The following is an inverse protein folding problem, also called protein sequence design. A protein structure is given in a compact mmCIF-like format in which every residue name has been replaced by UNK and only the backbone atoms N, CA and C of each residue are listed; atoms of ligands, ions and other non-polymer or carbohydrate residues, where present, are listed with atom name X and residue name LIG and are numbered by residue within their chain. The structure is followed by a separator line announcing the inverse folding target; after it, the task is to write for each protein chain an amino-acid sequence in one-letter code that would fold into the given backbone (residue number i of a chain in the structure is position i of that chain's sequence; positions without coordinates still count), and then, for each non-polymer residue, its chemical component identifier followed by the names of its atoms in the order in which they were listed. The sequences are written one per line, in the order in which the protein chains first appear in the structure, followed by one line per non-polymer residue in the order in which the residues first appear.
data_IF_928389107766
#
_entry.id   IF_928389107766
#
_cell.length_a   1.000
_cell.length_b   1.000
_cell.length_c   1.000
_cell.angle_alpha   90.00
_cell.angle_beta   90.00
_cell.angle_gamma   90.00
#
_symmetry.space_group_name_H-M   'P 1'
#
loop_
_entity.id
_entity.type
_entity.pdbx_description
1 polymer ?
#
# COMPACT_ATOMS: atom_id res chain seq x y z
N UNK A 1 -27.12 -0.39 -3.28
CA UNK A 1 -28.98 -0.60 -3.50
C UNK A 1 -29.00 -2.01 -4.06
N UNK A 2 -28.49 -2.32 -5.53
CA UNK A 2 -28.57 -3.19 -5.91
C UNK A 2 -28.52 -4.42 -5.45
N UNK A 3 -27.01 -4.50 -4.56
CA UNK A 3 -26.79 -5.75 -4.14
C UNK A 3 -27.57 -5.99 -2.64
N UNK A 4 -28.17 -5.03 -1.96
CA UNK A 4 -29.27 -5.58 -1.35
C UNK A 4 -30.36 -5.84 -1.82
N UNK A 5 -30.87 -5.74 -2.85
CA UNK A 5 -32.14 -6.39 -3.69
C UNK A 5 -31.42 -7.68 -4.00
N UNK A 6 -30.87 -8.03 -4.60
CA UNK A 6 -29.95 -9.42 -4.97
C UNK A 6 -30.18 -10.24 -3.83
N UNK A 7 -29.80 -9.71 -2.67
CA UNK A 7 -29.45 -11.06 -1.61
C UNK A 7 -31.06 -10.76 -0.57
N UNK A 8 -32.12 -9.90 -0.66
CA UNK A 8 -33.27 -10.27 -0.21
C UNK A 8 -34.00 -11.09 -1.28
N UNK A 9 -33.32 -11.01 -2.64
CA UNK A 9 -34.34 -11.82 -3.48
C UNK A 9 -33.93 -13.81 -3.24
N UNK A 10 -32.36 -13.72 -2.64
CA UNK A 10 -31.63 -14.73 -2.93
C UNK A 10 -31.90 -15.38 -1.46
N UNK A 11 -31.92 -14.35 -0.45
CA UNK A 11 -32.54 -15.19 0.89
C UNK A 11 -33.99 -14.02 2.09
N UNK A 12 -34.73 -14.52 1.00
CA UNK A 12 -35.87 -13.71 1.66
C UNK A 12 -36.21 -13.48 3.00
N UNK A 13 -35.59 -14.88 3.85
CA UNK A 13 -35.99 -15.22 4.85
C UNK A 13 -34.66 -14.35 6.05
N UNK A 14 -33.68 -13.76 5.54
CA UNK A 14 -32.38 -13.65 5.88
C UNK A 14 -32.67 -12.45 7.15
N UNK A 15 -33.39 -11.70 7.09
CA UNK A 15 -33.53 -10.71 7.93
C UNK A 15 -34.25 -11.29 9.42
N UNK A 16 -35.35 -12.07 9.20
CA UNK A 16 -35.91 -12.94 10.17
C UNK A 16 -34.91 -13.63 11.61
N UNK A 17 -35.58 -12.94 13.14
CA UNK A 17 -34.70 -12.91 14.08
C UNK A 17 -33.88 -12.47 13.82
N UNK A 18 -32.95 -11.30 13.85
CA UNK A 18 -31.75 -10.91 13.41
C UNK A 18 -31.69 -9.62 14.26
N UNK A 19 -30.76 -8.94 14.73
CA UNK A 19 -30.38 -7.48 15.16
C UNK A 19 -30.96 -6.77 14.59
N UNK A 20 -30.87 -6.61 13.12
CA UNK A 20 -31.44 -5.80 12.07
C UNK A 20 -32.88 -5.64 12.33
N UNK A 21 -33.86 -6.92 12.10
CA UNK A 21 -35.03 -6.82 12.45
C UNK A 21 -36.11 -6.17 13.67
N UNK A 22 -34.65 -6.64 14.70
CA UNK A 22 -35.38 -6.13 16.03
C UNK A 22 -35.29 -4.71 16.08
N UNK A 23 -34.38 -4.14 15.50
CA UNK A 23 -34.36 -2.48 15.84
C UNK A 23 -35.09 -2.23 14.78
N UNK A 24 -35.61 -2.36 13.61
CA UNK A 24 -36.34 -2.25 12.65
C UNK A 24 -37.94 -2.37 13.77
N UNK A 25 -38.38 -2.94 14.50
CA UNK A 25 -39.68 -3.06 15.02
C UNK A 25 -39.09 -2.25 16.21
N UNK A 26 -38.14 -2.26 16.39
CA UNK A 26 -38.12 -0.98 17.91
C UNK A 26 -37.91 0.08 17.59
N UNK A 27 -37.95 0.49 16.24
CA UNK A 27 -38.06 1.88 15.71
C UNK A 27 -39.23 2.32 14.69
N UNK A 28 -39.42 1.28 14.35
CA UNK A 28 -40.76 1.27 13.72
C UNK A 28 -40.47 1.74 12.25
N UNK A 29 -39.16 1.80 11.81
CA UNK A 29 -38.30 2.44 10.64
C UNK A 29 -38.56 1.22 9.68
N UNK A 30 -39.16 0.94 8.44
CA UNK A 30 -39.35 -0.16 7.89
C UNK A 30 -37.43 -0.28 7.58
N UNK A 31 -36.90 -1.80 6.86
CA UNK A 31 -35.57 -2.23 7.20
C UNK A 31 -35.19 -1.66 5.79
N UNK A 32 -35.84 -1.62 4.67
CA UNK A 32 -35.54 -0.76 3.35
C UNK A 32 -34.95 0.41 3.41
N UNK A 33 -36.00 1.47 4.65
CA UNK A 33 -35.46 3.09 4.96
C UNK A 33 -34.10 3.18 5.85
N UNK A 34 -34.34 1.99 6.56
CA UNK A 34 -32.89 1.73 7.19
C UNK A 34 -31.74 1.61 6.56
N UNK A 35 -31.49 0.70 5.53
CA UNK A 35 -30.61 0.23 4.41
C UNK A 35 -29.92 1.36 3.71
N UNK A 36 -31.74 2.25 3.01
CA UNK A 36 -31.52 3.24 2.15
C UNK A 36 -30.73 4.85 3.08
N UNK A 37 -30.63 4.69 4.56
CA UNK A 37 -30.01 6.00 4.84
C UNK A 37 -28.69 5.53 5.33
N UNK A 38 -28.62 4.20 5.75
CA UNK A 38 -26.75 3.48 5.26
C UNK A 38 -26.03 3.85 4.24
N UNK A 39 -26.71 3.53 3.16
CA UNK A 39 -25.76 3.92 1.90
C UNK A 39 -25.87 4.97 1.98
N UNK A 40 -26.44 5.92 1.98
CA UNK A 40 -26.65 7.27 1.56
C UNK A 40 -25.37 8.01 2.44
N UNK A 41 -25.53 7.51 3.84
CA UNK A 41 -24.39 7.66 5.10
C UNK A 41 -23.04 7.37 4.41
N UNK A 42 -23.09 5.66 3.73
CA UNK A 42 -22.02 5.50 3.28
C UNK A 42 -21.30 6.22 2.54
N UNK A 43 -22.45 6.89 1.07
CA UNK A 43 -22.05 7.27 -0.12
C UNK A 43 -21.63 8.43 -0.14
N UNK A 44 -21.95 9.36 1.11
CA UNK A 44 -21.48 10.67 1.35
C UNK A 44 -20.18 10.47 2.45
N UNK A 45 -19.94 9.74 2.91
CA UNK A 45 -18.52 9.61 3.86
C UNK A 45 -17.80 9.26 2.63
N UNK A 46 -18.07 8.36 1.86
CA UNK A 46 -16.57 8.15 0.78
C UNK A 46 -16.54 8.94 0.02
N UNK A 47 -17.66 10.06 -0.58
CA UNK A 47 -17.69 11.16 -1.49
C UNK A 47 -16.38 12.63 -0.15
N UNK A 48 -16.92 12.37 0.27
CA UNK A 48 -16.20 13.25 1.29
C UNK A 48 -14.97 12.92 1.20
N UNK A 49 -14.17 12.05 1.47
CA UNK A 49 -13.07 11.26 1.16
C UNK A 49 -12.59 11.56 -0.02
N UNK A 50 -13.11 11.38 -1.07
CA UNK A 50 -12.47 11.20 -2.42
C UNK A 50 -12.42 12.92 -2.86
N UNK A 51 -13.07 13.66 -1.90
CA UNK A 51 -13.13 15.39 -2.67
C UNK A 51 -12.08 15.71 -1.63
N UNK A 52 -11.69 15.05 -1.06
CA UNK A 52 -10.32 15.59 -0.14
C UNK A 52 -9.18 15.44 -0.96
N UNK A 53 -9.18 14.75 -2.02
CA UNK A 53 -8.16 14.07 -3.04
C UNK A 53 -8.05 15.09 -4.34
N UNK A 54 -8.98 15.54 -4.32
CA UNK A 54 -9.36 16.67 -5.91
C UNK A 54 -7.99 17.08 -6.59
N UNK A 55 -6.58 17.61 -5.86
CA UNK A 55 -5.85 18.14 -5.76
C UNK A 55 -5.29 17.02 -6.93
N UNK A 56 -5.19 15.90 -6.72
CA UNK A 56 -4.09 14.57 -6.92
C UNK A 56 -5.15 14.14 -8.37
N UNK A 57 -6.41 14.27 -8.22
CA UNK A 57 -6.96 14.38 -9.54
C UNK A 57 -6.47 15.02 -10.55
N UNK A 58 -6.86 16.16 -10.36
CA UNK A 58 -6.50 17.05 -11.16
C UNK A 58 -4.94 17.21 -11.85
N UNK A 59 -4.21 17.16 -10.93
CA UNK A 59 -2.36 16.78 -10.81
C UNK A 59 -2.56 15.82 -12.61
N UNK A 60 -3.35 14.79 -12.31
CA UNK A 60 -3.55 13.45 -12.87
C UNK A 60 -3.99 13.55 -14.40
N UNK A 61 -4.81 14.47 -14.30
CA UNK A 61 -6.05 14.71 -15.79
C UNK A 61 -5.07 15.87 -16.52
N UNK A 62 -4.13 17.01 -15.82
CA UNK A 62 -3.32 18.07 -16.19
C UNK A 62 -1.66 17.44 -16.43
N UNK A 63 -1.82 15.77 -16.49
CA UNK A 63 -0.24 15.46 -16.08
C UNK A 63 1.05 15.73 -17.44
N UNK A 64 1.80 15.75 -17.41
CA UNK A 64 2.95 16.19 -18.47
C UNK A 64 3.48 15.10 -18.34
N UNK A 65 4.81 14.93 -19.54
CA UNK A 65 6.01 14.28 -19.19
C UNK A 65 7.11 14.73 -18.90
N UNK A 66 7.59 14.15 -17.91
CA UNK A 66 9.17 14.46 -17.02
C UNK A 66 10.46 14.21 -18.76
N UNK A 67 10.41 13.05 -19.55
CA UNK A 67 11.53 13.02 -20.52
C UNK A 67 12.48 12.01 -19.81
N UNK A 68 12.02 11.47 -18.33
CA UNK A 68 13.48 10.65 -17.65
C UNK A 68 12.45 9.89 -17.23
N UNK A 69 12.97 8.54 -17.77
CA UNK A 69 12.55 7.43 -17.11
C UNK A 69 13.43 6.71 -15.95
N UNK A 70 12.79 6.37 -14.71
CA UNK A 70 13.08 5.44 -13.52
C UNK A 70 14.10 4.11 -14.31
N UNK A 71 15.01 4.37 -13.10
CA UNK A 71 15.95 2.93 -13.97
C UNK A 71 15.64 1.69 -13.48
N UNK A 72 14.53 1.62 -12.35
CA UNK A 72 14.12 0.49 -12.11
C UNK A 72 13.14 -0.21 -12.79
N UNK A 73 12.00 0.38 -13.31
CA UNK A 73 11.03 -0.19 -13.99
C UNK A 73 10.86 0.28 -15.34
N UNK A 74 11.44 1.77 -15.62
CA UNK A 74 11.90 1.97 -16.89
C UNK A 74 10.46 3.23 -17.28
N UNK A 75 10.06 3.51 -16.02
CA UNK A 75 8.83 4.28 -16.83
C UNK A 75 8.90 5.93 -16.35
N UNK A 76 8.55 6.55 -16.91
CA UNK A 76 8.56 8.06 -17.03
C UNK A 76 8.19 8.65 -15.55
N UNK A 77 8.93 9.38 -14.98
CA UNK A 77 8.86 10.20 -13.51
C UNK A 77 7.45 10.47 -13.35
N UNK A 78 6.70 10.85 -14.27
CA UNK A 78 5.19 11.35 -14.56
C UNK A 78 3.98 10.27 -14.18
N UNK A 79 4.82 9.07 -14.05
CA UNK A 79 3.55 8.28 -13.64
C UNK A 79 3.60 7.86 -12.14
N UNK A 80 4.81 8.18 -11.36
CA UNK A 80 5.07 7.94 -10.10
C UNK A 80 4.25 9.41 -9.58
N UNK A 81 4.61 10.77 -10.06
CA UNK A 81 4.14 11.66 -9.49
C UNK A 81 2.71 12.00 -9.96
N UNK A 82 1.94 11.27 -10.90
CA UNK A 82 0.75 11.80 -11.08
C UNK A 82 -0.20 10.82 -11.15
N UNK A 83 -0.07 9.83 -11.81
CA UNK A 83 -0.59 8.72 -11.97
C UNK A 83 -0.93 7.49 -10.73
N UNK A 84 0.28 7.25 -9.76
CA UNK A 84 0.28 6.20 -8.74
C UNK A 84 -0.25 6.87 -7.99
N UNK A 85 -0.74 8.14 -7.65
CA UNK A 85 -1.43 8.39 -5.98
C UNK A 85 -2.43 8.11 -6.30
N UNK A 86 -3.10 8.39 -7.57
CA UNK A 86 -4.24 8.35 -8.10
C UNK A 86 -4.48 6.65 -8.16
N UNK A 87 -3.97 5.54 -9.07
CA UNK A 87 -4.12 4.47 -8.74
C UNK A 87 -4.22 3.83 -7.11
N UNK A 88 -3.30 4.74 -6.33
CA UNK A 88 -3.89 3.74 -4.71
C UNK A 88 -4.91 4.47 -4.05
N UNK A 89 -5.03 5.58 -4.42
CA UNK A 89 -6.77 6.04 -4.33
C UNK A 89 -7.88 5.11 -4.36
N UNK A 90 -7.64 4.98 -5.90
CA UNK A 90 -8.94 4.34 -6.52
C UNK A 90 -8.76 3.10 -6.39
N UNK A 91 -8.04 2.50 -5.63
CA UNK A 91 -7.49 1.05 -5.54
C UNK A 91 -8.22 1.05 -3.87
N UNK A 92 -7.55 1.97 -2.57
CA UNK A 92 -8.30 1.86 -1.50
C UNK A 92 -9.52 1.98 -1.81
N UNK A 93 -10.55 3.10 -2.72
CA UNK A 93 -12.00 3.59 -2.71
C UNK A 93 -12.54 2.04 -2.95
N UNK A 94 -12.13 1.50 -3.90
CA UNK A 94 -12.57 0.11 -4.00
C UNK A 94 -12.96 -0.83 -3.30
N UNK A 95 -11.82 -0.96 -2.88
CA UNK A 95 -11.60 -1.84 -1.81
C UNK A 95 -12.75 -1.80 -0.62
N UNK A 96 -12.96 0.13 0.10
CA UNK A 96 -14.20 0.21 1.10
C UNK A 96 -15.20 -0.44 0.68
N UNK A 97 -15.51 -0.16 -1.00
CA UNK A 97 -17.21 0.00 -1.64
C UNK A 97 -16.77 -1.97 -1.76
N UNK A 98 -16.17 -2.37 -2.02
CA UNK A 98 -16.64 -4.07 -1.98
C UNK A 98 -16.55 -4.65 -0.72
N UNK A 99 -15.73 -4.29 0.71
CA UNK A 99 -15.71 -4.87 1.75
C UNK A 99 -17.40 -4.13 2.34
N UNK A 100 -17.45 -2.89 2.44
CA UNK A 100 -18.90 -2.41 2.84
C UNK A 100 -20.02 -3.57 2.02
N UNK A 101 -20.13 -3.48 0.91
CA UNK A 101 -21.06 -4.25 -0.26
C UNK A 101 -20.65 -6.26 0.95
N UNK A 102 -19.90 -6.69 0.45
CA UNK A 102 -19.67 -7.59 1.85
C UNK A 102 -20.19 -7.76 2.93
N UNK A 103 -19.99 -6.68 3.65
CA UNK A 103 -20.81 -6.71 5.42
C UNK A 103 -21.93 -6.77 4.86
N UNK A 104 -22.61 -5.88 4.26
CA UNK A 104 -24.23 -5.47 3.83
C UNK A 104 -24.49 -6.98 3.54
N UNK A 105 -24.17 -7.98 2.84
CA UNK A 105 -24.53 -8.94 2.35
C UNK A 105 -24.56 -10.06 3.69
N UNK A 106 -23.69 -9.85 4.03
CA UNK A 106 -23.65 -10.92 5.70
C UNK A 106 -24.87 -10.34 6.13
N UNK A 107 -24.96 -8.73 6.64
CA UNK A 107 -25.92 -8.76 7.65
C UNK A 107 -27.34 -8.84 6.97
N UNK A 108 -27.47 -8.49 5.89
CA UNK A 108 -28.76 -8.21 5.32
C UNK A 108 -29.31 -10.12 5.35
N UNK A 109 -28.47 -11.00 5.06
CA UNK A 109 -28.30 -12.29 5.08
C UNK A 109 -28.98 -13.48 6.31
N UNK A 110 -28.35 -12.79 7.24
CA UNK A 110 -28.50 -12.81 8.89
C UNK A 110 -27.53 -14.04 8.72
N UNK A 111 -26.68 -14.17 8.14
CA UNK A 111 -25.83 -15.45 7.89
C UNK A 111 -24.49 -15.01 9.32
N UNK A 112 -24.58 -16.00 10.51
CA UNK A 112 -23.70 -16.37 11.59
C UNK A 112 -25.11 -15.80 12.90
N UNK A 113 -25.74 -15.19 12.55
CA UNK A 113 -27.22 -14.90 13.48
C UNK A 113 -28.09 -16.57 13.03
N UNK A 114 -28.41 -16.42 12.44
CA UNK A 114 -29.10 -17.43 12.19
C UNK A 114 -28.64 -19.14 11.50
N UNK A 115 -27.19 -19.23 11.91
CA UNK A 115 -26.67 -20.19 11.38
C UNK A 115 -25.78 -19.97 9.71
N UNK A 116 -25.00 -20.98 10.26
CA UNK A 116 -24.26 -20.47 8.99
C UNK A 116 -24.35 -21.63 7.57
N UNK A 117 -25.75 -21.91 7.68
CA UNK A 117 -26.20 -22.34 6.28
C UNK A 117 -26.82 -21.62 5.70
N UNK A 118 -26.86 -21.30 4.27
CA UNK A 118 -26.78 -20.61 3.43
C UNK A 118 -27.44 -21.07 2.05
N UNK A 119 -28.30 -21.00 1.15
CA UNK A 119 -28.70 -21.17 0.02
C UNK A 119 -27.44 -21.10 -1.50
N UNK A 120 -27.53 -21.53 -2.61
CA UNK A 120 -27.02 -21.77 -3.66
C UNK A 120 -26.51 -20.11 -4.27
N UNK A 121 -27.25 -19.14 -4.10
CA UNK A 121 -26.95 -17.99 -5.04
C UNK A 121 -25.68 -17.03 -3.90
N UNK A 122 -26.68 -17.09 -2.68
CA UNK A 122 -25.30 -16.44 -1.66
C UNK A 122 -24.59 -17.02 -1.64
N UNK A 123 -24.06 -18.25 -1.51
CA UNK A 123 -22.45 -18.10 -1.73
C UNK A 123 -21.99 -17.71 -2.79
N UNK A 124 -22.40 -18.04 -3.87
CA UNK A 124 -22.07 -17.72 -5.18
C UNK A 124 -21.36 -16.18 -5.50
N UNK A 125 -22.80 -15.61 -4.87
CA UNK A 125 -22.62 -13.92 -5.18
C UNK A 125 -21.65 -13.40 -3.89
N UNK A 126 -21.42 -14.08 -2.00
CA UNK A 126 -20.30 -13.71 -1.35
C UNK A 126 -19.12 -14.36 -2.40
N UNK A 127 -18.82 -15.30 -2.76
CA UNK A 127 -17.87 -16.18 -3.70
C UNK A 127 -17.19 -15.05 -4.79
N UNK A 128 -18.17 -14.43 -5.72
CA UNK A 128 -17.42 -13.17 -6.47
C UNK A 128 -17.26 -12.34 -5.74
N UNK A 129 -18.00 -11.98 -4.61
CA UNK A 129 -17.41 -10.35 -4.49
C UNK A 129 -15.90 -10.45 -3.46
N UNK A 130 -15.93 -11.43 -3.14
CA UNK A 130 -14.44 -11.96 -1.98
C UNK A 130 -13.21 -12.33 -3.39
N UNK A 131 -13.82 -13.00 -4.19
CA UNK A 131 -13.21 -13.11 -5.54
C UNK A 131 -12.44 -11.69 -5.96
N UNK A 132 -13.69 -10.81 -6.53
CA UNK A 132 -13.30 -9.20 -6.75
C UNK A 132 -12.29 -8.90 -5.85
N UNK A 133 -12.29 -9.46 -4.21
CA UNK A 133 -11.33 -8.39 -3.35
C UNK A 133 -10.14 -9.08 -3.56
N UNK A 134 -9.80 -9.63 -3.78
CA UNK A 134 -8.57 -10.62 -3.86
C UNK A 134 -8.16 -10.03 -5.49
N UNK A 135 -8.52 -9.90 -6.09
CA UNK A 135 -8.08 -9.72 -7.51
C UNK A 135 -8.21 -7.96 -7.60
N UNK A 136 -8.37 -6.97 -6.39
CA UNK A 136 -7.96 -5.55 -6.20
C UNK A 136 -6.32 -6.44 -5.10
N UNK A 137 -7.11 -7.10 -4.49
CA UNK A 137 -5.78 -7.38 -3.52
C UNK A 137 -4.53 -7.43 -4.34
N UNK A 138 -4.28 -8.28 -5.61
CA UNK A 138 -3.49 -8.76 -6.51
C UNK A 138 -2.78 -7.52 -7.14
N UNK A 139 -3.69 -6.53 -7.73
CA UNK A 139 -3.69 -5.53 -8.56
C UNK A 139 -2.62 -4.43 -7.31
N UNK A 140 -3.75 -4.48 -5.96
CA UNK A 140 -2.82 -3.86 -5.24
C UNK A 140 -1.13 -4.07 -4.97
N UNK A 141 -0.78 -5.78 -5.03
CA UNK A 141 0.81 -5.43 -4.98
C UNK A 141 1.99 -5.40 -6.18
N UNK A 142 0.81 -4.99 -7.26
CA UNK A 142 1.59 -4.26 -8.17
C UNK A 142 1.44 -2.74 -7.67
N UNK A 143 0.94 -2.24 -7.47
CA UNK A 143 0.66 -0.42 -7.05
C UNK A 143 1.85 -0.44 -6.14
N UNK A 144 1.75 -1.42 -4.92
CA UNK A 144 3.08 -1.53 -4.03
C UNK A 144 4.29 -2.16 -4.71
N UNK A 145 4.51 -2.43 -5.79
CA UNK A 145 5.80 -3.01 -6.10
C UNK A 145 6.13 -1.41 -6.97
N UNK A 146 5.04 -0.63 -7.29
CA UNK A 146 5.45 0.66 -8.18
C UNK A 146 5.61 1.57 -6.89
N UNK A 147 5.58 1.63 -6.05
CA UNK A 147 6.21 2.16 -4.97
C UNK A 147 7.32 2.08 -3.97
N UNK A 148 7.82 0.85 -4.75
CA UNK A 148 9.60 0.50 -4.37
C UNK A 148 10.58 1.87 -4.30
N UNK A 149 9.92 2.77 -5.45
CA UNK A 149 10.72 4.05 -5.90
C UNK A 149 10.57 4.76 -4.16
N UNK A 150 9.89 4.63 -3.74
CA UNK A 150 9.66 5.38 -2.66
C UNK A 150 10.11 4.71 -1.28
N UNK A 151 10.36 3.41 -1.15
CA UNK A 151 11.21 2.81 -0.25
C UNK A 151 12.35 3.58 1.04
N UNK A 152 11.74 3.53 1.99
CA UNK A 152 12.59 4.21 3.00
C UNK A 152 13.69 2.99 3.94
N UNK A 153 14.01 1.76 3.03
CA UNK A 153 14.39 0.48 3.86
C UNK A 153 15.93 0.85 3.78
N UNK A 154 16.64 1.12 2.67
CA UNK A 154 17.85 0.79 2.50
C UNK A 154 18.75 2.51 3.36
N UNK A 155 20.30 2.21 2.86
CA UNK A 155 21.49 3.57 3.58
C UNK A 155 20.64 4.94 2.37
N UNK A 156 19.48 4.84 1.79
CA UNK A 156 19.08 6.30 0.58
C UNK A 156 17.35 5.98 0.68
N UNK A 157 17.25 7.01 0.32
CA UNK A 157 15.46 7.33 -0.23
C UNK A 157 15.12 6.32 -1.44
N UNK A 158 14.50 5.71 -1.66
CA UNK A 158 14.27 5.01 -2.98
C UNK A 158 14.37 3.47 -3.06
N UNK A 159 13.98 2.72 -4.25
CA UNK A 159 14.39 1.33 -4.02
C UNK A 159 15.99 0.78 -3.76
N UNK A 160 16.17 0.20 -2.72
CA UNK A 160 17.46 -0.29 -2.68
C UNK A 160 17.76 -1.79 -3.40
N UNK A 161 18.59 -2.46 -3.11
CA UNK A 161 18.82 -4.08 -3.78
C UNK A 161 17.76 -4.66 -3.04
N UNK A 162 17.31 -4.87 -2.00
CA UNK A 162 16.30 -5.61 -1.03
C UNK A 162 15.02 -5.40 -1.90
N UNK A 163 14.86 -3.72 -2.23
CA UNK A 163 14.02 -4.10 -2.78
C UNK A 163 13.44 -4.52 -4.29
N UNK A 164 14.42 -4.35 -4.92
CA UNK A 164 14.76 -4.46 -6.40
C UNK A 164 14.22 -6.17 -6.84
N UNK A 165 15.35 -6.65 -5.88
CA UNK A 165 15.77 -8.35 -6.10
C UNK A 165 15.30 -9.54 -4.99
N UNK A 166 13.99 -8.48 -3.85
CA UNK A 166 13.58 -9.79 -2.91
C UNK A 166 12.20 -9.34 -2.78
N UNK A 167 12.03 -7.97 -2.53
CA UNK A 167 10.59 -7.67 -2.20
C UNK A 167 9.74 -7.63 -4.02
N UNK A 168 10.43 -6.72 -4.66
CA UNK A 168 9.79 -6.59 -6.03
C UNK A 168 9.31 -8.32 -6.58
N UNK A 169 10.47 -9.22 -6.54
CA UNK A 169 9.91 -10.90 -6.94
C UNK A 169 8.52 -11.35 -6.09
N UNK A 170 8.68 -10.80 -4.42
CA UNK A 170 7.79 -11.36 -4.02
C UNK A 170 6.40 -10.89 -4.05
N UNK A 171 6.28 -9.55 -4.58
CA UNK A 171 5.19 -8.97 -5.21
C UNK A 171 4.38 -9.51 -6.32
N UNK A 172 5.34 -10.13 -6.84
CA UNK A 172 5.01 -10.64 -8.13
C UNK A 172 4.36 -11.66 -8.13
N UNK A 173 5.03 -12.57 -7.22
CA UNK A 173 4.68 -14.16 -6.81
C UNK A 173 2.90 -14.09 -6.24
N UNK A 174 3.14 -12.60 -5.23
CA UNK A 174 2.25 -12.93 -4.82
C UNK A 174 0.61 -12.60 -5.43
N UNK A 175 1.13 -11.18 -6.42
CA UNK A 175 0.11 -11.22 -7.33
C UNK A 175 -0.24 -12.62 -7.72
N UNK A 176 0.47 -13.68 -8.61
CA UNK A 176 0.10 -14.47 -9.38
C UNK A 176 -0.95 -15.44 -8.10
N UNK A 177 -0.08 -15.81 -6.61
CA UNK A 177 -0.53 -16.64 -6.02
C UNK A 177 -2.36 -16.14 -5.24
N UNK A 178 -2.45 -14.93 -5.68
CA UNK A 178 -3.43 -14.51 -4.87
C UNK A 178 -4.63 -14.45 -5.91
N UNK A 179 -4.58 -14.43 -7.55
CA UNK A 179 -5.15 -14.50 -8.54
C UNK A 179 -5.74 -15.73 -8.77
N UNK A 180 -4.65 -16.64 -8.45
CA UNK A 180 -5.34 -18.17 -8.39
C UNK A 180 -6.40 -18.87 -7.06
N UNK A 181 -5.57 -17.72 -5.80
CA UNK A 181 -6.61 -18.01 -4.95
C UNK A 181 -8.36 -17.46 -5.05
N UNK A 182 -8.45 -16.11 -6.26
CA UNK A 182 -9.67 -15.81 -6.73
C UNK A 182 -9.96 -16.47 -7.22
N UNK A 183 -9.45 -17.20 -8.17
CA UNK A 183 -10.08 -18.47 -9.09
C UNK A 183 -10.90 -19.77 -8.02
N UNK A 184 -10.08 -20.11 -7.53
CA UNK A 184 -10.01 -21.55 -6.71
C UNK A 184 -11.64 -20.96 -5.44
N UNK A 185 -11.50 -19.78 -5.10
CA UNK A 185 -12.71 -19.22 -4.36
C UNK A 185 -14.41 -19.56 -4.90
N UNK A 186 -14.21 -19.16 -6.16
CA UNK A 186 -15.34 -19.08 -7.29
C UNK A 186 -15.52 -20.69 -6.94
N UNK A 187 -14.58 -21.52 -7.48
CA UNK A 187 -15.15 -22.79 -8.11
C UNK A 187 -15.01 -23.53 -6.71
N UNK A 188 -14.67 -23.20 -5.29
CA UNK A 188 -15.22 -24.34 -3.93
C UNK A 188 -16.31 -23.46 -3.99
N UNK A 189 -17.15 -22.29 -3.95
CA UNK A 189 -18.11 -21.69 -3.79
C UNK A 189 -19.14 -22.30 -4.73
N UNK A 190 -19.05 -22.73 -5.70
CA UNK A 190 -20.20 -23.50 -6.72
C UNK A 190 -19.95 -25.17 -6.18
N UNK A 191 -19.08 -25.56 -5.59
CA UNK A 191 -18.94 -26.80 -5.48
C UNK A 191 -19.21 -27.22 -3.83
N UNK A 192 -19.58 -26.38 -3.18
CA UNK A 192 -19.81 -26.31 -1.20
C UNK A 192 -19.36 -27.50 -0.49
N UNK A 193 -18.93 -28.29 -1.21
CA UNK A 193 -18.26 -29.21 -0.72
C UNK A 193 -16.93 -29.25 0.05
N UNK A 194 -16.21 -28.07 0.13
CA UNK A 194 -14.71 -27.68 0.11
C UNK A 194 -14.93 -26.49 1.00
N UNK A 195 -15.34 -26.20 1.86
CA UNK A 195 -15.48 -24.44 2.38
C UNK A 195 -14.21 -24.77 3.62
N UNK A 196 -14.04 -25.91 3.81
CA UNK A 196 -13.04 -26.25 4.57
C UNK A 196 -11.75 -25.55 3.75
N UNK A 197 -11.86 -25.92 2.28
CA UNK A 197 -10.33 -25.81 1.01
C UNK A 197 -10.60 -23.82 1.12
N UNK A 198 -11.75 -23.11 1.32
CA UNK A 198 -11.66 -21.99 1.54
C UNK A 198 -10.25 -21.66 1.97
N UNK A 199 -10.94 -21.85 3.68
CA UNK A 199 -10.19 -21.41 4.43
C UNK A 199 -8.62 -21.30 4.57
N UNK A 200 -8.18 -23.20 4.16
CA UNK A 200 -6.94 -23.29 3.70
C UNK A 200 -6.10 -22.64 3.00
N UNK A 201 -7.21 -22.28 1.98
CA UNK A 201 -6.42 -21.36 0.95
C UNK A 201 -6.21 -19.72 1.05
N UNK A 202 -7.49 -19.45 1.95
CA UNK A 202 -7.02 -17.85 2.76
C UNK A 202 -5.68 -18.34 3.70
N UNK A 203 -5.42 -19.30 4.63
CA UNK A 203 -4.46 -18.62 5.49
C UNK A 203 -3.44 -19.40 4.70
N UNK A 204 -3.05 -19.85 3.69
CA UNK A 204 -1.83 -20.46 2.84
C UNK A 204 -1.70 -18.87 2.10
N UNK A 205 -2.95 -18.58 1.97
CA UNK A 205 -2.17 -17.18 0.78
C UNK A 205 -1.85 -16.31 1.97
N UNK A 206 -2.77 -16.03 3.06
CA UNK A 206 -2.02 -15.26 4.66
C UNK A 206 -0.16 -15.51 4.68
N UNK A 207 0.08 -16.61 4.62
CA UNK A 207 0.77 -17.37 5.13
C UNK A 207 2.74 -16.67 4.29
N UNK A 208 2.06 -17.25 2.95
CA UNK A 208 2.82 -16.68 1.84
C UNK A 208 3.08 -15.52 1.83
N UNK A 209 2.13 -14.37 1.97
CA UNK A 209 2.03 -13.01 1.95
C UNK A 209 3.26 -12.47 2.83
N UNK A 210 2.86 -13.40 4.22
CA UNK A 210 3.88 -12.87 5.23
C UNK A 210 4.90 -13.18 5.06
N UNK A 211 5.43 -14.25 4.43
CA UNK A 211 6.85 -15.09 4.29
C UNK A 211 7.45 -14.46 3.31
N UNK A 212 7.10 -13.98 2.12
CA UNK A 212 7.49 -14.10 0.87
C UNK A 212 7.40 -12.13 1.10
N UNK A 213 6.55 -11.54 1.35
CA UNK A 213 6.54 -10.03 1.68
C UNK A 213 6.91 -9.63 2.54
N UNK A 214 7.02 -10.21 3.73
CA UNK A 214 8.08 -9.17 4.66
C UNK A 214 9.61 -10.23 5.44
N UNK A 215 9.25 -11.24 5.48
CA UNK A 215 10.30 -12.59 6.17
C UNK A 215 11.33 -12.45 5.20
N UNK A 216 11.25 -12.55 4.30
CA UNK A 216 12.31 -13.16 3.04
C UNK A 216 12.85 -12.14 2.37
N UNK A 217 12.31 -10.51 2.55
CA UNK A 217 13.24 -9.36 2.23
C UNK A 217 14.31 -9.40 3.13
N UNK A 218 12.91 -9.34 4.82
CA UNK A 218 14.26 -8.90 5.63
C UNK A 218 15.26 -9.90 6.09
N UNK A 219 15.91 -10.99 5.63
CA UNK A 219 16.70 -11.57 5.50
C UNK A 219 17.58 -11.77 5.07
N UNK A 220 17.13 -10.82 3.50
CA UNK A 220 17.61 -10.51 2.53
C UNK A 220 18.73 -9.41 2.74
N UNK A 221 17.89 -8.11 3.52
CA UNK A 221 18.41 -7.36 4.00
C UNK A 221 19.47 -7.78 4.86
N UNK A 222 19.55 -8.52 5.75
CA UNK A 222 20.28 -8.59 7.18
C UNK A 222 21.50 -9.33 6.84
N UNK A 223 20.88 -10.69 6.09
CA UNK A 223 22.20 -11.76 5.51
C UNK A 223 22.76 -11.34 4.28
N UNK A 224 22.25 -10.70 3.21
CA UNK A 224 23.33 -10.46 2.47
C UNK A 224 23.42 -9.06 2.21
N UNK A 225 22.76 -7.79 2.17
CA UNK A 225 23.04 -6.47 1.83
C UNK A 225 23.66 -6.13 3.03
N UNK A 226 23.02 -5.68 4.28
CA UNK A 226 23.69 -5.25 5.81
C UNK A 226 25.54 -5.53 5.62
N UNK A 227 26.08 -6.81 5.94
CA UNK A 227 27.28 -7.27 5.74
C UNK A 227 27.80 -6.85 4.64
N UNK A 228 27.57 -6.42 3.30
CA UNK A 228 28.10 -5.96 2.16
C UNK A 228 27.74 -4.70 1.32
N UNK A 229 27.09 -3.50 2.15
CA UNK A 229 26.13 -2.86 1.56
C UNK A 229 27.02 -1.87 0.75
N UNK A 230 28.32 -1.51 0.71
CA UNK A 230 28.63 -0.85 -0.16
C UNK A 230 28.12 -1.27 -1.36
N UNK A 231 28.62 -2.43 -1.50
CA UNK A 231 28.77 -3.00 -2.88
C UNK A 231 27.25 -3.61 -3.23
N UNK A 232 26.44 -3.95 -2.76
CA UNK A 232 25.44 -3.61 -3.54
C UNK A 232 24.44 -3.34 -3.18
N UNK A 233 24.39 -2.37 -2.73
CA UNK A 233 24.50 -0.43 -2.54
C UNK A 233 24.21 0.60 -3.75
N UNK A 234 25.26 0.26 -4.00
CA UNK A 234 26.48 1.58 -5.15
C UNK A 234 25.41 1.95 -6.24
N UNK A 235 24.97 1.04 -7.01
CA UNK A 235 24.06 1.43 -8.05
C UNK A 235 23.05 1.80 -7.80
N UNK A 236 22.13 1.84 -6.75
CA UNK A 236 20.84 2.42 -6.01
C UNK A 236 21.13 3.39 -5.72
N UNK A 237 22.58 3.94 -4.49
CA UNK A 237 22.88 5.21 -4.37
C UNK A 237 23.25 6.07 -5.67
N UNK A 238 24.23 5.79 -6.30
CA UNK A 238 24.15 6.65 -7.49
C UNK A 238 23.13 6.87 -8.62
N UNK A 239 22.25 5.82 -8.40
CA UNK A 239 20.52 6.51 -8.89
C UNK A 239 20.07 7.81 -7.79
N UNK A 240 20.24 7.35 -6.19
CA UNK A 240 19.33 8.05 -5.60
C UNK A 240 20.69 9.20 -6.13
N UNK A 241 21.77 9.77 -5.93
CA UNK A 241 22.48 10.85 -5.94
C UNK A 241 22.01 11.63 -7.34
N UNK A 242 21.99 10.64 -8.76
CA UNK A 242 21.80 11.66 -9.74
C UNK A 242 20.09 12.28 -9.83
N UNK A 243 19.44 11.65 -10.07
CA UNK A 243 18.08 12.04 -9.61
C UNK A 243 17.62 12.73 -8.69
N UNK A 244 18.70 13.59 -7.21
CA UNK A 244 18.65 14.47 -6.31
C UNK A 244 19.29 15.67 -6.91
N UNK A 245 20.17 15.27 -7.98
CA UNK A 245 21.16 16.30 -8.93
C UNK A 245 20.38 17.06 -9.66
N UNK A 246 19.46 15.99 -10.64
CA UNK A 246 18.34 16.71 -11.41
C UNK A 246 17.67 17.19 -10.71
N UNK A 247 16.91 16.90 -9.68
CA UNK A 247 15.73 17.43 -9.13
C UNK A 247 15.47 18.68 -8.15
N UNK A 248 17.01 19.42 -7.79
CA UNK A 248 17.26 20.21 -7.32
C UNK A 248 18.26 21.26 -8.12
N UNK A 249 18.51 21.03 -9.83
CA UNK A 249 19.74 21.53 -10.79
C UNK A 249 21.03 21.80 -10.31
N UNK A 250 21.25 20.89 -9.13
CA UNK A 250 22.56 20.80 -8.58
C UNK A 250 23.70 20.90 -9.78
N UNK A 251 23.67 19.84 -10.94
CA UNK A 251 24.19 20.14 -12.08
C UNK A 251 24.87 21.54 -12.74
N UNK A 252 23.72 22.64 -12.75
CA UNK A 252 24.00 23.50 -12.91
C UNK A 252 24.27 24.81 -11.95
N UNK A 253 25.54 24.01 -10.85
CA UNK A 253 26.17 25.25 -9.93
C UNK A 253 27.42 26.14 -10.43
N UNK A 254 27.46 27.21 -10.01
CA UNK A 254 29.07 27.94 -9.75
C UNK A 254 29.47 27.61 -8.66
N UNK A 255 30.47 26.59 -8.58
CA UNK A 255 31.49 26.51 -7.00
C UNK A 255 32.05 28.22 -7.06
N UNK A 256 32.44 28.55 -6.07
CA UNK A 256 33.17 29.40 -6.07
C UNK A 256 33.77 28.94 -4.53
N UNK A 257 34.68 28.96 -4.74
CA UNK A 257 35.87 28.14 -3.62
C UNK A 257 36.11 29.62 -2.77
N UNK A 258 35.85 29.04 -1.38
CA UNK A 258 36.19 29.85 -0.43
C UNK A 258 37.79 29.20 0.18
N UNK A 259 38.37 30.24 -0.31
CA UNK A 259 39.92 29.93 0.22
C UNK A 259 40.08 30.62 1.47
N UNK A 260 40.43 29.41 2.85
CA UNK A 260 40.30 29.99 4.15
C UNK A 260 41.98 30.01 4.01
N UNK A 261 42.09 31.01 3.30
CA UNK A 261 43.72 31.00 3.05
C UNK A 261 44.49 32.31 4.66
N UNK A 262 43.89 32.80 5.59
CA UNK A 262 43.85 34.00 6.55
C UNK A 262 44.78 32.65 7.32
N UNK A 263 46.16 33.42 7.51
CA UNK A 263 47.11 32.89 7.97
C UNK A 263 47.18 33.62 9.80
N UNK A 264 46.18 32.38 10.78
CA UNK A 264 45.76 32.49 11.70
C UNK A 264 47.47 32.61 12.60
N UNK A 265 47.24 33.98 13.24
CA UNK A 265 48.57 34.68 14.20
C UNK A 265 48.13 34.16 15.34
N UNK A 266 49.43 33.73 16.49
CA UNK A 266 49.32 33.12 17.64
C UNK A 266 48.33 34.01 18.47
N UNK A 267 48.21 35.51 17.99
CA UNK A 267 48.00 36.50 18.95
C UNK A 267 45.84 36.50 18.58
N UNK A 268 45.43 35.90 17.15
CA UNK A 268 44.00 35.90 16.86
C UNK A 268 43.49 34.43 17.38
N UNK A 269 44.48 33.66 18.03
CA UNK A 269 44.11 32.33 18.61
C UNK A 269 44.25 32.37 20.16
N UNK A 270 44.85 33.36 20.74
CA UNK A 270 44.68 33.25 22.12
C UNK A 270 43.31 34.58 22.22
N UNK A 271 43.34 35.65 21.09
CA UNK A 271 41.81 36.35 21.28
C UNK A 271 40.85 35.62 21.38
N UNK A 272 40.10 34.20 20.99
CA UNK A 272 39.31 33.85 20.73
C UNK A 272 39.39 32.33 21.85
N UNK A 273 39.27 32.12 22.81
CA UNK A 273 39.66 30.97 23.52
C UNK A 273 38.36 29.77 23.20
N UNK A 274 37.03 30.70 23.39
CA UNK A 274 35.92 29.81 23.67
C UNK A 274 35.92 29.10 22.21
N UNK A 275 36.15 30.06 20.85
CA UNK A 275 36.20 29.50 19.64
C UNK A 275 37.49 28.22 19.24
N UNK A 276 38.38 28.20 19.84
CA UNK A 276 39.38 27.31 19.78
C UNK A 276 38.78 25.74 20.81
N UNK A 277 38.19 26.23 21.86
CA UNK A 277 37.98 25.32 22.91
C UNK A 277 36.36 24.22 22.29
N UNK A 278 36.40 25.07 21.22
CA UNK A 278 34.75 24.28 20.69
C UNK A 278 35.15 24.05 19.39
N UNK A 279 36.39 24.02 18.49
CA UNK A 279 36.58 23.84 17.21
C UNK A 279 36.25 22.17 17.29
N UNK A 280 35.67 21.79 16.31
CA UNK A 280 35.17 20.66 15.75
C UNK A 280 36.81 20.31 15.34
N UNK A 281 37.59 19.78 15.57
CA UNK A 281 38.27 18.46 14.61
C UNK A 281 38.08 17.19 13.83
N UNK A 282 37.09 17.05 14.56
CA UNK A 282 36.26 15.70 13.72
C UNK A 282 35.22 15.35 13.90
N UNK A 283 34.24 15.13 13.13
CA UNK A 283 32.62 15.39 12.70
C UNK A 283 32.39 13.75 13.36
N UNK A 284 31.88 13.90 14.39
CA UNK A 284 31.13 12.72 15.47
C UNK A 284 30.44 11.87 14.44
N UNK A 285 29.83 11.95 13.74
CA UNK A 285 28.82 10.94 12.87
C UNK A 285 29.66 10.10 12.41
N UNK A 286 30.65 10.17 11.42
CA UNK A 286 30.83 9.34 11.05
C UNK A 286 32.07 8.14 12.49
N UNK A 287 32.74 8.96 12.89
CA UNK A 287 32.77 8.24 14.38
C UNK A 287 32.29 7.40 14.76
N UNK A 288 30.77 7.76 15.23
CA UNK A 288 29.69 6.91 15.97
C UNK A 288 29.21 5.85 14.61
N UNK A 289 29.43 6.05 13.24
CA UNK A 289 28.85 4.74 12.67
C UNK A 289 30.02 3.75 12.59
N UNK A 290 31.87 4.09 12.85
CA UNK A 290 32.27 2.69 12.69
C UNK A 290 32.56 2.59 14.12
N UNK A 291 31.73 2.66 15.35
CA UNK A 291 32.68 2.40 16.20
C UNK A 291 31.27 2.12 16.67
N UNK A 292 30.06 1.85 16.47
CA UNK A 292 28.93 0.80 16.94
C UNK A 292 28.47 -0.37 16.10
#
# INVERSE_FOLDING_TARGET
YVNYLIVRRLEPAGLISTPVEQFSEASGLRISTIALVAFTLFSLLMGLNVAGEWPQLLLFLNQSDFGVADPVFGRDVSFYVFTLPVLTIARGWLQSVVIATIIMVVVVSGVGWRGWRVRTGLLLHLGVLGALYLVLFALGYQIEAANLVYSQRGAVFGAGYTDVNAQLPAYNLLTIVTLIAAALLIVTAYVRRAWRAIVVVLVAWVAIAVVAGSIYPSLVQRFQVSPNELTLERPYIEHNIRFTRMAYALDNIVVKPFEAAQRVSPEAVLSEPETIRNVRLWDYRPLLETYN
#
